data_IF_820978137299
#
_entry.id   IF_820978137299
#
_cell.length_a   1.000
_cell.length_b   1.000
_cell.length_c   1.000
_cell.angle_alpha   90.00
_cell.angle_beta   90.00
_cell.angle_gamma   90.00
#
_symmetry.space_group_name_H-M   'P 1'
#
loop_
_entity.id
_entity.type
_entity.pdbx_description
1 polymer ?
#
# COMPACT_ATOMS: atom_id res chain seq x y z
N UNK A 1 16.52 19.05 4.32
CA UNK A 1 16.48 18.04 3.47
C UNK A 1 15.19 17.33 3.17
N UNK A 2 14.65 17.60 2.13
CA UNK A 2 13.09 17.29 1.91
C UNK A 2 13.12 15.68 1.28
N UNK A 3 12.78 14.73 2.27
CA UNK A 3 12.66 13.58 1.95
C UNK A 3 11.31 13.36 0.46
N UNK A 4 11.66 12.12 -0.58
CA UNK A 4 10.81 11.93 -1.39
C UNK A 4 9.68 11.37 -0.34
N UNK A 5 8.70 11.82 -1.29
CA UNK A 5 7.02 11.11 -0.94
C UNK A 5 7.07 9.87 -0.93
N UNK A 6 7.43 8.84 -1.57
CA UNK A 6 7.62 7.43 -0.82
C UNK A 6 7.94 7.05 0.40
N UNK A 7 9.33 7.81 0.58
CA UNK A 7 9.87 7.33 1.66
C UNK A 7 8.88 7.99 3.09
N UNK A 8 8.37 9.60 3.01
CA UNK A 8 7.68 9.77 4.15
C UNK A 8 6.23 8.36 4.18
N UNK A 9 5.57 8.04 2.83
CA UNK A 9 4.63 7.41 3.10
C UNK A 9 5.03 6.10 3.56
N UNK A 10 6.55 5.16 3.54
CA UNK A 10 6.61 4.39 3.55
C UNK A 10 6.90 4.43 5.13
N UNK A 11 7.49 5.16 5.63
CA UNK A 11 7.46 5.61 7.27
C UNK A 11 6.49 5.33 8.15
N UNK A 12 5.62 6.51 7.47
CA UNK A 12 3.91 6.78 7.90
C UNK A 12 3.15 5.05 7.94
N UNK A 13 3.50 4.81 6.65
CA UNK A 13 2.56 3.07 6.48
C UNK A 13 3.39 2.39 7.71
N UNK A 14 4.49 2.10 8.18
CA UNK A 14 5.19 0.97 8.84
C UNK A 14 4.76 1.74 10.58
N UNK A 15 4.75 2.70 10.89
CA UNK A 15 3.99 3.85 11.69
C UNK A 15 2.82 2.98 12.10
N UNK A 16 1.67 3.06 11.13
CA UNK A 16 0.61 2.97 11.46
C UNK A 16 -0.42 1.81 11.36
N UNK A 17 0.74 0.58 10.65
CA UNK A 17 0.82 -0.42 11.12
C UNK A 17 1.19 -1.09 12.33
N UNK A 18 1.43 -0.72 13.28
CA UNK A 18 1.65 -0.95 14.57
C UNK A 18 0.25 -0.78 15.22
N UNK A 19 -0.69 -0.52 14.60
CA UNK A 19 -1.85 -0.20 15.10
C UNK A 19 -3.27 -1.01 14.63
N UNK A 20 -2.44 -1.20 13.46
CA UNK A 20 -4.00 -1.53 11.98
C UNK A 20 -3.25 -3.15 11.72
N UNK A 21 -4.64 -3.67 11.79
CA UNK A 21 -4.63 -5.14 11.09
C UNK A 21 -3.74 -5.39 9.58
N UNK A 22 -4.70 -4.26 8.70
CA UNK A 22 -4.22 -3.88 7.24
C UNK A 22 -4.41 -2.66 6.65
N UNK A 23 -3.28 -2.29 6.47
CA UNK A 23 -3.41 -0.47 5.56
C UNK A 23 -3.67 -0.86 4.14
N UNK A 24 -4.54 -0.56 3.07
CA UNK A 24 -4.52 -0.44 1.71
C UNK A 24 -4.50 0.77 0.96
N UNK A 25 -3.87 0.79 -0.04
CA UNK A 25 -3.35 1.71 -0.65
C UNK A 25 -4.20 1.49 -2.21
N UNK A 26 -4.80 2.06 -2.98
CA UNK A 26 -5.22 1.90 -4.44
C UNK A 26 -5.25 3.33 -5.08
N UNK A 27 -5.11 2.72 -6.52
CA UNK A 27 -4.98 3.78 -7.38
C UNK A 27 -6.69 3.59 -8.34
N UNK A 28 -7.52 4.77 -8.45
CA UNK A 28 -8.19 5.07 -9.60
C UNK A 28 -7.86 6.95 -9.49
N UNK A 29 -9.02 6.93 -11.20
CA UNK A 29 -9.28 8.14 -11.40
C UNK A 29 -10.55 8.11 -10.63
N UNK A 30 -11.12 9.87 -11.07
CA UNK A 30 -12.47 10.08 -9.84
C UNK A 30 -13.68 9.49 -10.92
N UNK A 31 -14.71 9.30 -10.39
CA UNK A 31 -15.74 8.10 -10.69
C UNK A 31 -15.12 6.39 -11.16
N UNK A 32 -14.21 6.09 -11.08
CA UNK A 32 -13.13 4.79 -11.35
C UNK A 32 -12.99 3.78 -10.05
N UNK A 33 -13.64 4.69 -8.92
CA UNK A 33 -13.70 3.59 -7.61
C UNK A 33 -14.04 2.73 -7.34
N UNK A 34 -15.54 2.51 -8.15
CA UNK A 34 -16.07 1.20 -8.20
C UNK A 34 -15.92 0.06 -9.21
N UNK A 35 -14.68 0.64 -10.28
CA UNK A 35 -14.47 -0.27 -11.78
C UNK A 35 -13.56 -0.94 -11.02
N UNK A 36 -13.46 -2.16 -11.60
CA UNK A 36 -12.42 -3.28 -11.45
C UNK A 36 -11.05 -3.12 -11.12
N UNK A 37 -10.56 -3.42 -10.17
CA UNK A 37 -8.79 -3.54 -10.06
C UNK A 37 -8.13 -4.50 -11.26
N UNK A 38 -7.14 -3.43 -11.57
CA UNK A 38 -6.48 -4.29 -12.97
C UNK A 38 -5.63 -5.39 -12.16
N UNK A 39 -5.16 -5.47 -10.64
CA UNK A 39 -4.34 -6.10 -10.17
C UNK A 39 -4.37 -6.25 -8.29
N UNK A 40 -4.13 -7.00 -8.04
CA UNK A 40 -4.10 -6.59 -6.21
C UNK A 40 -2.65 -7.25 -5.92
N UNK A 41 -1.86 -6.64 -5.12
CA UNK A 41 -0.61 -7.51 -4.24
C UNK A 41 -1.14 -7.65 -2.69
N UNK A 42 -0.52 -8.23 -1.65
CA UNK A 42 -0.77 -8.61 -0.46
C UNK A 42 0.74 -9.00 0.05
N UNK A 43 1.13 -7.62 0.76
CA UNK A 43 2.43 -8.32 1.46
C UNK A 43 2.16 -8.15 2.96
N UNK A 44 3.38 -9.13 4.08
CA UNK A 44 3.15 -9.19 5.39
C UNK A 44 4.22 -7.49 5.37
N UNK A 45 4.10 -7.19 6.50
CA UNK A 45 4.56 -5.87 6.81
C UNK A 45 6.54 -6.34 6.70
N UNK A 46 6.68 -7.70 6.93
CA UNK A 46 8.19 -8.37 6.82
C UNK A 46 8.22 -8.59 5.10
N UNK A 47 7.69 -8.26 4.33
CA UNK A 47 8.01 -7.91 2.88
C UNK A 47 7.92 -6.74 2.64
N UNK A 48 7.36 -5.78 3.14
CA UNK A 48 7.02 -4.52 2.93
C UNK A 48 8.38 -3.86 3.05
N UNK A 49 9.65 -3.78 2.23
CA UNK A 49 10.75 -3.68 3.10
C UNK A 49 11.46 -2.45 1.97
N UNK A 50 10.69 -2.15 1.26
CA UNK A 50 11.06 -0.96 0.42
C UNK A 50 10.15 0.02 0.10
N UNK A 51 10.32 1.70 0.16
CA UNK A 51 9.54 2.40 -0.55
C UNK A 51 8.70 2.42 -1.93
N UNK A 52 9.88 2.20 -3.10
CA UNK A 52 9.51 1.64 -4.00
C UNK A 52 8.35 0.55 -3.98
N UNK A 53 7.82 0.17 -2.96
CA UNK A 53 6.93 -0.93 -3.31
C UNK A 53 5.19 -0.44 -3.23
N UNK A 54 5.27 1.40 -2.87
CA UNK A 54 4.24 2.10 -2.53
C UNK A 54 3.86 2.35 -4.31
N UNK A 55 4.63 2.01 -5.22
CA UNK A 55 4.46 2.22 -6.43
C UNK A 55 2.92 1.53 -7.12
N UNK A 56 2.35 2.41 -7.42
CA UNK A 56 1.00 1.52 -8.09
C UNK A 56 1.02 1.69 -9.23
N UNK A 57 0.22 0.63 -10.09
CA UNK A 57 -0.24 0.58 -11.47
C UNK A 57 -1.60 1.23 -11.66
N UNK A 58 -2.25 1.54 -12.86
CA UNK A 58 -3.59 1.44 -12.93
C UNK A 58 -4.35 0.61 -12.34
N UNK A 59 -5.41 1.31 -11.91
CA UNK A 59 -6.53 0.30 -10.42
C UNK A 59 -5.76 -0.73 -10.17
N UNK A 60 -4.66 -0.80 -9.27
CA UNK A 60 -3.56 -1.71 -8.70
C UNK A 60 -4.25 -1.13 -6.72
N UNK A 61 -4.67 -2.52 -6.20
CA UNK A 61 -4.79 -2.49 -5.19
C UNK A 61 -3.19 -2.76 -4.40
N UNK A 62 -2.93 -2.36 -3.40
CA UNK A 62 -1.76 -2.87 -2.46
C UNK A 62 -2.33 -2.74 -1.11
N UNK A 63 -2.49 -3.84 -0.31
CA UNK A 63 -2.91 -4.54 1.03
C UNK A 63 -1.34 -5.02 1.57
N UNK A 64 -1.14 -4.42 3.06
CA UNK A 64 -0.25 -4.55 3.99
C UNK A 64 -0.66 -4.98 4.93
N UNK A 65 -0.62 -6.18 5.14
CA UNK A 65 -1.33 -6.80 6.37
C UNK A 65 -0.21 -7.86 7.67
N UNK A 66 -0.88 -7.09 8.65
CA UNK A 66 -0.43 -8.00 9.79
C UNK A 66 0.01 -9.93 9.83
N UNK A 67 -0.95 -10.64 9.09
CA UNK A 67 -0.94 -11.90 8.52
C UNK A 67 -1.53 -12.10 7.26
N UNK A 68 -1.55 -12.65 6.74
CA UNK A 68 -1.84 -13.32 5.02
C UNK A 68 -3.05 -14.38 5.63
N UNK A 69 -4.15 -14.29 5.19
CA UNK A 69 -5.56 -15.66 5.40
C UNK A 69 -4.70 -16.96 5.05
N UNK A 70 -4.60 -17.68 5.54
CA UNK A 70 -4.35 -19.24 4.58
C UNK A 70 -5.83 -19.76 4.67
#
# INVERSE_FOLDING_TARGET
>A
MQLPITTLLYQYTYSIMKNSFSVEWFTAWADEEDVELSATRELTLDEFTSPLQLILKDRELLRIVQKKWQ
#
